data_IF_988027301733
#
_entry.id   IF_988027301733
#
_cell.length_a   1.000
_cell.length_b   1.000
_cell.length_c   1.000
_cell.angle_alpha   90.00
_cell.angle_beta   90.00
_cell.angle_gamma   90.00
#
_symmetry.space_group_name_H-M   'P 1'
#
loop_
_entity.id
_entity.type
_entity.pdbx_description
1 polymer ?
#
# COMPACT_ATOMS: atom_id res chain seq x y z
N UNK A 1 73.96 138.35 102.90
CA UNK A 1 72.78 137.84 103.74
C UNK A 1 72.37 136.84 102.97
N UNK A 2 72.37 135.99 103.39
CA UNK A 2 71.46 135.04 104.28
C UNK A 2 70.72 133.77 103.73
N UNK A 3 71.44 132.75 103.81
CA UNK A 3 70.47 131.36 104.74
C UNK A 3 69.59 131.05 104.09
N UNK A 4 68.72 129.82 104.10
CA UNK A 4 69.16 128.34 104.66
C UNK A 4 67.78 127.21 104.42
N UNK A 5 68.29 126.04 104.37
CA UNK A 5 67.65 124.67 104.73
C UNK A 5 66.16 124.27 104.13
N UNK A 6 66.30 123.17 103.02
CA UNK A 6 66.06 122.08 103.65
C UNK A 6 64.49 121.93 103.62
N UNK A 7 63.71 120.75 103.36
CA UNK A 7 63.47 119.45 103.59
C UNK A 7 63.02 118.75 102.28
N UNK A 8 63.67 117.20 101.99
CA UNK A 8 63.05 116.13 101.94
C UNK A 8 61.73 115.76 101.87
N UNK A 9 60.88 114.94 101.48
CA UNK A 9 59.87 114.30 102.02
C UNK A 9 60.45 113.07 101.49
N UNK A 10 61.17 111.92 102.07
CA UNK A 10 61.30 110.65 101.86
C UNK A 10 59.95 110.12 102.26
N UNK A 11 59.25 109.51 101.13
CA UNK A 11 58.20 108.37 101.56
C UNK A 11 58.78 107.10 102.21
N UNK A 12 58.48 106.98 103.55
CA UNK A 12 58.62 105.72 104.13
C UNK A 12 57.96 105.50 104.72
N UNK A 13 57.49 103.50 104.42
CA UNK A 13 56.48 102.25 104.80
C UNK A 13 55.80 101.85 104.61
N UNK A 14 54.46 101.89 105.04
CA UNK A 14 53.28 100.97 104.04
C UNK A 14 52.63 101.69 102.69
N UNK A 15 52.65 103.07 102.44
CA UNK A 15 52.70 103.51 101.40
C UNK A 15 52.90 102.85 99.78
N UNK A 16 54.59 102.52 100.03
CA UNK A 16 55.24 101.58 99.01
C UNK A 16 54.98 100.48 99.04
N UNK A 17 54.46 99.62 100.28
CA UNK A 17 54.51 98.12 100.08
C UNK A 17 52.86 98.07 99.31
N UNK A 18 52.17 99.17 99.64
CA UNK A 18 50.53 99.45 99.04
C UNK A 18 50.51 99.50 97.71
N UNK A 19 51.47 100.47 97.25
CA UNK A 19 52.30 100.51 95.84
C UNK A 19 52.28 99.30 94.90
N UNK A 20 53.79 98.90 95.61
CA UNK A 20 54.29 97.50 95.23
C UNK A 20 53.17 96.70 94.76
N UNK A 21 52.09 96.26 95.88
CA UNK A 21 51.22 94.80 95.94
C UNK A 21 50.40 95.48 94.88
N UNK A 22 49.72 96.52 94.94
CA UNK A 22 48.44 96.93 94.25
C UNK A 22 49.16 96.93 92.17
N UNK A 23 51.00 97.02 91.63
CA UNK A 23 51.16 96.98 90.76
C UNK A 23 52.01 95.68 90.26
N UNK A 24 51.84 94.68 91.69
CA UNK A 24 52.08 93.41 90.87
C UNK A 24 50.68 92.46 90.85
N UNK A 25 49.68 93.26 91.67
CA UNK A 25 48.44 92.24 91.40
C UNK A 25 47.76 92.60 89.96
N UNK A 26 47.88 93.82 89.59
CA UNK A 26 47.51 93.94 88.01
C UNK A 26 48.48 93.50 86.89
N UNK A 27 49.69 93.52 87.47
CA UNK A 27 50.42 92.55 85.95
C UNK A 27 49.63 90.98 86.50
N UNK A 28 50.14 90.82 87.43
CA UNK A 28 49.34 89.44 87.29
C UNK A 28 48.19 88.60 86.94
N UNK A 29 47.37 89.59 86.88
CA UNK A 29 45.87 88.99 86.39
C UNK A 29 45.96 89.26 85.02
N UNK A 30 46.81 90.21 84.29
CA UNK A 30 46.30 90.54 83.09
C UNK A 30 47.42 89.64 82.26
N UNK A 31 48.77 89.18 82.63
CA UNK A 31 48.95 87.86 82.03
C UNK A 31 48.45 86.57 82.23
N UNK A 32 47.73 86.00 83.13
CA UNK A 32 47.16 84.83 83.13
C UNK A 32 45.88 84.87 82.09
N UNK A 33 45.32 86.15 81.82
CA UNK A 33 43.92 85.82 80.57
C UNK A 33 44.84 86.09 79.61
N UNK A 34 45.84 86.41 78.72
CA UNK A 34 46.43 85.99 77.86
C UNK A 34 47.19 84.80 77.40
N UNK A 35 47.17 83.94 78.29
CA UNK A 35 47.55 82.69 78.22
C UNK A 35 46.64 81.53 78.40
N UNK A 36 45.58 81.85 78.45
CA UNK A 36 44.29 81.09 78.49
C UNK A 36 43.46 81.48 76.91
N UNK A 37 43.63 82.89 76.31
CA UNK A 37 43.06 82.76 75.46
C UNK A 37 43.88 81.88 74.07
N UNK A 38 45.82 81.99 74.73
CA UNK A 38 46.20 81.46 73.33
C UNK A 38 46.31 80.16 73.59
N UNK A 39 45.69 79.39 74.61
CA UNK A 39 45.64 77.84 74.56
C UNK A 39 43.91 77.76 74.43
N UNK A 40 42.81 78.00 74.58
CA UNK A 40 41.57 78.02 73.80
C UNK A 40 41.89 78.41 72.41
N UNK A 41 42.33 78.65 71.63
CA UNK A 41 42.51 79.10 70.37
C UNK A 41 43.19 77.89 69.39
N UNK A 42 43.88 77.15 70.70
CA UNK A 42 44.71 76.18 70.04
C UNK A 42 43.99 74.98 69.80
N UNK A 43 43.50 74.44 70.70
CA UNK A 43 42.75 73.64 71.06
C UNK A 43 41.53 73.50 69.71
N UNK A 44 40.80 74.55 69.59
CA UNK A 44 39.35 74.78 69.12
C UNK A 44 40.23 74.83 66.96
N UNK A 45 41.33 74.89 67.03
CA UNK A 45 41.72 74.88 65.46
C UNK A 45 41.94 73.52 65.71
N UNK A 46 42.77 72.52 66.32
CA UNK A 46 43.43 71.34 66.44
C UNK A 46 41.52 70.60 66.13
N UNK A 47 41.12 70.59 66.99
CA UNK A 47 39.85 69.99 66.86
C UNK A 47 39.32 70.03 65.70
N UNK A 48 38.95 71.31 64.98
CA UNK A 48 37.81 71.50 63.68
C UNK A 48 38.58 70.86 62.61
N UNK A 49 40.47 71.06 62.37
CA UNK A 49 40.83 70.03 61.60
C UNK A 49 40.93 68.72 61.72
N UNK A 50 40.97 68.29 62.66
CA UNK A 50 40.95 66.76 63.11
C UNK A 50 39.65 66.17 62.62
N UNK A 51 38.48 67.23 62.53
CA UNK A 51 37.18 66.56 62.67
C UNK A 51 36.60 66.73 60.72
N UNK A 52 37.39 67.51 60.02
CA UNK A 52 37.14 67.79 59.02
C UNK A 52 37.95 66.74 58.23
N UNK A 53 38.90 66.35 58.70
CA UNK A 53 39.82 64.74 58.30
C UNK A 53 39.17 63.86 58.40
N UNK A 54 38.41 63.78 59.23
CA UNK A 54 37.73 62.57 59.96
C UNK A 54 36.87 62.03 59.08
N UNK A 55 36.01 63.51 58.94
CA UNK A 55 34.74 63.03 57.83
C UNK A 55 34.88 62.48 56.54
N UNK A 56 35.75 63.67 56.06
CA UNK A 56 36.69 63.36 54.54
C UNK A 56 36.88 62.04 54.08
N UNK A 57 37.97 61.56 55.13
CA UNK A 57 38.63 60.57 55.17
C UNK A 57 37.33 59.34 55.52
N UNK A 58 36.35 59.04 55.82
CA UNK A 58 35.24 58.09 55.81
C UNK A 58 34.39 58.36 54.80
N UNK A 59 33.68 59.12 54.29
CA UNK A 59 33.08 59.53 52.65
C UNK A 59 33.77 58.82 52.40
N UNK A 60 35.38 59.27 51.68
CA UNK A 60 35.94 59.22 50.44
C UNK A 60 36.58 57.33 50.66
N UNK A 61 36.37 56.86 51.93
CA UNK A 61 36.39 55.08 51.95
C UNK A 61 34.97 54.63 51.84
N UNK A 62 33.83 55.33 51.60
CA UNK A 62 32.26 54.65 51.66
C UNK A 62 32.28 55.12 49.77
N UNK A 63 32.61 55.85 49.32
CA UNK A 63 32.86 56.03 48.10
C UNK A 63 33.82 55.24 47.48
N UNK A 64 35.03 54.70 47.70
CA UNK A 64 35.53 53.81 47.17
C UNK A 64 34.95 52.79 47.10
N UNK A 65 34.36 51.85 47.95
CA UNK A 65 33.64 50.76 48.52
C UNK A 65 32.07 51.34 47.38
N UNK A 66 31.50 51.58 47.63
CA UNK A 66 30.41 51.66 46.51
C UNK A 66 30.90 51.80 45.04
N UNK A 67 31.68 52.15 44.87
CA UNK A 67 32.47 52.00 43.75
C UNK A 67 33.56 50.75 43.61
N UNK A 68 34.24 50.43 44.48
CA UNK A 68 34.64 48.53 43.76
C UNK A 68 33.49 48.10 43.78
N UNK A 69 32.01 48.18 44.42
CA UNK A 69 31.36 47.12 44.59
C UNK A 69 30.34 47.25 43.32
N UNK A 70 30.35 48.36 42.89
CA UNK A 70 29.82 48.63 41.40
C UNK A 70 30.45 48.25 40.33
N UNK A 71 31.60 48.37 40.12
CA UNK A 71 32.52 47.79 39.25
C UNK A 71 32.51 46.11 39.14
N UNK A 72 32.31 45.45 40.20
CA UNK A 72 32.76 44.31 40.41
C UNK A 72 30.92 43.27 39.61
N UNK A 73 30.14 43.93 40.62
CA UNK A 73 28.67 43.77 39.85
C UNK A 73 28.68 44.04 38.59
N UNK A 74 29.50 45.14 37.77
CA UNK A 74 29.11 45.26 36.46
C UNK A 74 30.43 44.44 35.47
N UNK A 75 31.04 44.10 36.19
CA UNK A 75 31.97 43.19 35.15
C UNK A 75 31.07 41.07 35.76
N UNK A 76 30.71 40.95 36.59
CA UNK A 76 29.90 40.22 37.15
C UNK A 76 28.37 39.73 36.01
N UNK A 77 27.94 40.96 35.48
CA UNK A 77 26.74 41.47 34.59
C UNK A 77 27.13 40.92 32.89
N UNK A 78 28.35 41.46 32.69
CA UNK A 78 28.49 41.61 31.81
C UNK A 78 29.30 40.21 31.30
N UNK A 79 29.77 39.51 32.05
CA UNK A 79 29.89 38.10 32.17
C UNK A 79 28.90 37.33 32.08
N UNK A 80 27.83 37.27 33.05
CA UNK A 80 26.57 36.71 32.86
C UNK A 80 25.68 37.09 31.29
N UNK A 81 25.65 38.28 30.93
CA UNK A 81 25.16 38.10 29.85
C UNK A 81 25.57 37.61 28.77
N UNK A 82 27.28 38.17 28.00
CA UNK A 82 27.93 37.02 27.41
C UNK A 82 27.97 35.60 27.58
N UNK A 83 27.67 34.90 28.86
CA UNK A 83 27.62 33.73 28.73
C UNK A 83 25.99 33.05 28.68
N UNK A 84 25.20 33.94 28.78
CA UNK A 84 23.74 33.80 28.10
C UNK A 84 23.42 34.15 26.80
N UNK A 85 23.91 35.03 26.25
CA UNK A 85 23.90 34.98 24.88
C UNK A 85 24.68 33.79 24.38
N UNK A 86 25.32 33.24 24.68
CA UNK A 86 26.70 32.23 24.26
C UNK A 86 25.54 31.18 24.32
N UNK A 87 24.69 30.66 25.84
CA UNK A 87 23.71 29.50 25.90
C UNK A 87 22.73 29.29 24.98
N UNK A 88 21.87 31.15 24.83
CA UNK A 88 21.07 31.08 23.96
C UNK A 88 21.53 30.88 22.23
N UNK A 89 22.34 30.94 22.14
CA UNK A 89 23.09 30.41 20.92
C UNK A 89 23.46 29.27 20.66
N UNK A 90 23.82 28.66 21.46
CA UNK A 90 24.28 27.45 21.61
C UNK A 90 23.07 26.73 21.22
N UNK A 91 22.18 26.72 22.45
CA UNK A 91 20.92 26.20 22.56
C UNK A 91 19.98 25.95 21.13
N UNK A 92 19.87 27.05 20.44
CA UNK A 92 19.80 27.59 19.35
C UNK A 92 19.64 26.88 17.98
N UNK A 93 21.01 27.16 17.65
CA UNK A 93 22.07 25.97 17.24
C UNK A 93 21.91 24.67 17.28
N UNK A 94 21.74 23.91 18.44
CA UNK A 94 21.05 22.47 18.80
C UNK A 94 19.81 22.37 18.72
N UNK A 95 19.30 23.30 18.72
CA UNK A 95 17.49 22.85 18.10
C UNK A 95 17.55 23.15 16.76
N UNK A 96 18.40 24.05 16.12
CA UNK A 96 18.16 24.35 14.62
C UNK A 96 18.70 22.88 13.64
N UNK A 97 20.30 22.28 14.18
CA UNK A 97 20.55 20.91 13.74
C UNK A 97 19.66 19.83 13.98
N UNK A 98 18.48 20.19 15.26
CA UNK A 98 17.61 18.41 15.53
C UNK A 98 16.75 18.98 14.43
N UNK A 99 16.30 20.06 14.42
CA UNK A 99 15.09 20.72 13.21
C UNK A 99 15.61 20.33 12.05
N UNK A 100 16.42 20.97 11.37
CA UNK A 100 16.84 20.74 10.27
C UNK A 100 17.20 18.96 9.67
N UNK A 101 18.01 17.76 10.89
CA UNK A 101 18.01 16.74 11.23
C UNK A 101 16.33 16.14 10.87
N UNK A 102 15.48 16.33 11.77
CA UNK A 102 14.14 15.74 11.60
C UNK A 102 13.69 16.25 10.25
N UNK A 103 13.84 17.41 10.29
CA UNK A 103 13.41 17.38 8.30
C UNK A 103 13.44 16.77 7.39
N UNK A 104 15.03 16.63 7.36
CA UNK A 104 15.92 16.33 6.24
C UNK A 104 15.27 14.56 6.29
N UNK A 105 15.32 14.40 7.61
CA UNK A 105 15.09 12.78 8.20
C UNK A 105 13.43 12.15 7.23
N UNK A 106 12.23 13.62 7.58
CA UNK A 106 10.90 13.33 7.38
C UNK A 106 11.04 13.20 5.84
N UNK A 107 11.82 14.45 5.13
CA UNK A 107 11.50 14.45 3.75
C UNK A 107 12.02 13.21 3.20
N UNK A 108 13.23 12.88 3.59
CA UNK A 108 14.00 11.93 2.86
C UNK A 108 12.82 10.45 2.75
N UNK A 109 12.19 10.09 4.11
CA UNK A 109 11.57 9.15 4.05
C UNK A 109 10.17 9.08 3.14
N UNK A 110 9.26 10.28 3.26
CA UNK A 110 8.97 11.18 2.09
C UNK A 110 8.92 10.73 1.03
N UNK A 111 10.31 11.18 0.63
CA UNK A 111 10.86 11.14 -1.20
C UNK A 111 11.11 9.78 -1.46
N UNK A 112 11.55 8.87 -0.80
CA UNK A 112 11.91 7.33 -0.55
C UNK A 112 10.33 6.48 -0.91
N UNK A 113 9.53 6.77 -0.10
CA UNK A 113 8.30 6.32 -0.22
C UNK A 113 7.91 6.76 -1.18
N UNK A 114 7.41 7.95 -2.15
CA UNK A 114 7.02 8.35 -3.38
C UNK A 114 7.50 7.93 -4.65
N UNK A 115 9.31 7.84 -4.12
CA UNK A 115 9.64 6.95 -5.33
C UNK A 115 9.59 5.77 -5.34
N UNK A 116 9.51 5.07 -4.51
CA UNK A 116 8.94 3.65 -4.14
C UNK A 116 7.49 3.24 -4.84
N UNK A 117 6.68 4.27 -4.61
CA UNK A 117 5.30 4.15 -5.32
C UNK A 117 5.33 4.50 -6.76
N UNK A 118 6.43 5.42 -7.18
CA UNK A 118 6.47 5.54 -8.74
C UNK A 118 7.46 4.11 -9.49
N UNK A 119 8.39 3.72 -8.37
CA UNK A 119 9.09 2.49 -9.00
C UNK A 119 8.01 1.24 -8.95
N UNK A 120 7.50 1.50 -8.07
CA UNK A 120 6.21 0.20 -8.17
C UNK A 120 4.87 -0.04 -9.70
N UNK A 121 4.89 1.71 -9.60
CA UNK A 121 3.53 1.86 -10.97
C UNK A 121 4.35 1.61 -12.13
N UNK A 122 5.67 1.94 -12.27
CA UNK A 122 6.16 1.68 -13.36
C UNK A 122 6.74 0.52 -13.82
N UNK A 123 7.15 -0.49 -12.77
CA UNK A 123 7.30 -1.61 -13.05
C UNK A 123 5.66 -2.74 -13.91
N UNK A 124 5.10 -1.98 -12.66
CA UNK A 124 3.54 -2.79 -13.24
C UNK A 124 3.30 -2.42 -14.52
N UNK A 125 3.80 -1.18 -15.22
CA UNK A 125 3.23 -0.78 -16.22
C UNK A 125 4.58 -1.42 -17.30
N UNK A 126 5.33 -1.78 -17.13
CA UNK A 126 6.19 -2.57 -17.74
C UNK A 126 5.85 -4.04 -18.30
N UNK A 127 5.48 -4.81 -17.05
CA UNK A 127 4.91 -6.12 -17.12
C UNK A 127 3.79 -6.49 -17.79
N UNK A 128 2.55 -4.74 -17.22
CA UNK A 128 1.43 -4.81 -18.41
C UNK A 128 1.86 -5.06 -19.90
N UNK A 129 3.12 -3.82 -20.80
CA UNK A 129 3.11 -3.71 -21.97
C UNK A 129 3.55 -5.00 -21.97
N UNK A 130 4.59 -5.70 -21.23
CA UNK A 130 5.16 -7.32 -21.81
C UNK A 130 4.43 -8.50 -21.75
N UNK A 131 2.98 -8.55 -21.01
CA UNK A 131 1.99 -8.92 -21.22
C UNK A 131 1.24 -8.67 -22.63
N UNK A 132 0.80 -7.96 -22.54
CA UNK A 132 -0.07 -7.25 -24.03
C UNK A 132 0.91 -7.79 -25.32
N UNK A 133 2.00 -7.57 -25.19
CA UNK A 133 3.04 -8.33 -26.15
C UNK A 133 2.90 -9.41 -26.41
N UNK A 134 3.01 -10.40 -25.38
CA UNK A 134 2.84 -12.15 -24.60
C UNK A 134 1.53 -12.36 -25.78
N UNK A 135 0.59 -11.50 -24.98
CA UNK A 135 -0.97 -12.12 -25.63
C UNK A 135 -0.69 -11.85 -27.25
N UNK A 136 -0.10 -10.63 -28.02
CA UNK A 136 -0.40 -10.66 -29.19
C UNK A 136 0.31 -12.08 -29.93
N UNK A 137 1.80 -12.43 -29.17
CA UNK A 137 2.27 -13.30 -29.86
C UNK A 137 1.76 -14.88 -29.87
N UNK A 138 0.87 -15.19 -28.37
CA UNK A 138 0.07 -16.18 -28.48
C UNK A 138 -0.96 -16.12 -29.19
N UNK A 139 -1.78 -15.53 -29.74
CA UNK A 139 -2.49 -15.21 -30.54
C UNK A 139 -1.94 -15.58 -31.97
N UNK A 140 -1.10 -14.82 -32.46
CA UNK A 140 -0.41 -15.50 -33.65
C UNK A 140 0.56 -16.87 -33.96
N UNK A 141 0.42 -17.50 -32.89
CA UNK A 141 1.04 -18.74 -32.57
C UNK A 141 -0.39 -19.83 -32.85
N UNK A 142 -1.44 -19.46 -32.07
CA UNK A 142 -2.18 -19.94 -32.13
C UNK A 142 -2.91 -20.59 -33.84
N UNK A 143 -2.62 -19.05 -34.57
CA UNK A 143 -3.58 -19.02 -36.10
C UNK A 143 -2.79 -19.81 -36.63
N UNK A 144 -1.68 -20.21 -36.56
CA UNK A 144 -0.32 -21.18 -37.28
C UNK A 144 -0.29 -22.47 -36.27
N UNK A 145 -1.32 -22.89 -35.84
CA UNK A 145 -1.70 -24.14 -35.61
C UNK A 145 -0.50 -24.57 -34.16
N UNK A 146 0.16 -23.59 -33.94
CA UNK A 146 1.37 -23.63 -32.57
C UNK A 146 0.75 -23.79 -31.18
N UNK A 147 1.12 -24.14 -30.77
CA UNK A 147 1.32 -24.40 -28.81
C UNK A 147 2.19 -23.52 -28.45
N UNK A 148 1.91 -22.57 -28.16
CA UNK A 148 3.01 -21.21 -27.76
C UNK A 148 3.41 -21.90 -26.06
N UNK A 149 3.91 -22.64 -25.42
CA UNK A 149 4.42 -23.13 -24.16
C UNK A 149 5.23 -21.92 -23.30
N UNK A 150 5.62 -21.50 -23.67
CA UNK A 150 6.80 -20.63 -23.05
C UNK A 150 6.23 -19.48 -22.90
N UNK A 151 5.77 -18.61 -24.10
CA UNK A 151 4.66 -17.42 -23.59
C UNK A 151 4.00 -17.43 -23.00
N UNK A 152 2.88 -18.77 -23.17
CA UNK A 152 1.95 -19.00 -22.11
C UNK A 152 2.40 -18.57 -20.62
N UNK A 153 3.56 -19.80 -20.50
CA UNK A 153 4.01 -19.78 -18.88
C UNK A 153 4.37 -18.34 -18.26
N UNK A 154 4.86 -17.81 -19.31
CA UNK A 154 5.69 -16.37 -19.25
C UNK A 154 4.12 -15.21 -18.38
N UNK A 155 3.36 -15.55 -19.56
CA UNK A 155 2.34 -14.41 -19.33
C UNK A 155 1.00 -15.17 -18.29
N UNK A 156 1.11 -15.99 -17.75
CA UNK A 156 0.37 -16.70 -16.86
C UNK A 156 0.96 -16.05 -15.42
N UNK A 157 2.16 -15.64 -15.52
CA UNK A 157 3.29 -15.18 -14.16
C UNK A 157 3.06 -13.53 -14.86
N UNK A 158 2.64 -12.85 -15.35
CA UNK A 158 2.73 -11.91 -15.34
C UNK A 158 1.31 -11.94 -14.98
N UNK A 159 0.23 -12.31 -15.22
CA UNK A 159 -0.95 -12.26 -14.72
C UNK A 159 -0.94 -12.02 -13.53
N UNK A 160 -0.35 -12.81 -12.68
CA UNK A 160 -0.13 -12.99 -11.17
C UNK A 160 0.04 -11.55 -10.44
N UNK A 161 1.25 -11.22 -11.19
CA UNK A 161 1.58 -9.89 -10.66
C UNK A 161 1.12 -9.11 -11.13
N UNK A 162 0.17 -8.94 -11.70
CA UNK A 162 -0.62 -8.10 -12.44
C UNK A 162 -1.98 -7.75 -11.83
N UNK A 163 -2.96 -9.22 -11.48
CA UNK A 163 -3.44 -9.33 -10.55
C UNK A 163 -3.96 -8.39 -9.12
N UNK A 164 -3.28 -7.90 -8.82
CA UNK A 164 -3.16 -6.62 -7.83
C UNK A 164 -2.94 -5.31 -8.06
N UNK A 165 -2.65 -5.00 -9.47
CA UNK A 165 -2.69 -3.51 -10.05
C UNK A 165 -4.40 -3.40 -10.60
N UNK A 166 -4.95 -2.49 -9.71
CA UNK A 166 -6.67 -2.08 -9.89
C UNK A 166 -6.55 -1.62 -11.37
N UNK A 167 -5.44 -0.56 -11.19
CA UNK A 167 -5.99 0.35 -12.41
C UNK A 167 -5.40 -0.54 -13.70
N UNK A 168 -4.67 -1.32 -13.79
CA UNK A 168 -4.38 -2.17 -15.14
C UNK A 168 -5.30 -3.39 -15.24
N UNK A 169 -6.03 -3.96 -14.38
CA UNK A 169 -7.31 -4.84 -14.18
C UNK A 169 -8.51 -4.15 -14.76
N UNK A 170 -8.41 -2.78 -14.34
CA UNK A 170 -9.90 -2.42 -15.24
C UNK A 170 -9.92 -1.92 -16.61
N UNK A 171 -8.27 -1.92 -17.30
CA UNK A 171 -8.25 -1.72 -18.35
C UNK A 171 -8.87 -3.07 -19.62
N UNK A 172 -9.85 -2.30 -20.54
CA UNK A 172 -10.53 -3.42 -21.57
C UNK A 172 -9.52 -4.00 -22.26
N UNK A 173 -8.10 -3.16 -22.55
CA UNK A 173 -7.33 -3.91 -23.37
C UNK A 173 -6.09 -5.46 -22.65
N UNK A 174 -6.24 -5.42 -21.06
CA UNK A 174 -6.09 -6.46 -19.97
C UNK A 174 -6.97 -7.40 -20.11
N UNK A 175 -8.40 -7.28 -19.91
CA UNK A 175 -9.33 -8.69 -20.25
C UNK A 175 -9.76 -8.86 -21.45
N UNK A 176 -9.19 -7.82 -22.75
CA UNK A 176 -9.16 -8.99 -24.06
C UNK A 176 -7.60 -9.44 -24.10
N UNK A 177 -6.31 -9.17 -23.84
CA UNK A 177 -5.55 -10.30 -23.73
C UNK A 177 -5.59 -11.59 -22.89
N UNK A 178 -6.24 -11.09 -21.16
CA UNK A 178 -6.86 -12.20 -20.60
C UNK A 178 -7.63 -13.33 -21.22
N UNK A 179 -8.77 -12.99 -22.38
CA UNK A 179 -9.50 -13.75 -22.89
C UNK A 179 -8.92 -14.91 -24.06
N UNK A 180 -7.33 -14.09 -24.75
CA UNK A 180 -6.90 -14.98 -25.33
C UNK A 180 -6.06 -16.36 -24.82
N UNK A 181 -5.83 -15.59 -23.52
CA UNK A 181 -5.09 -16.61 -22.70
C UNK A 181 -6.19 -17.97 -22.13
N UNK A 182 -7.34 -17.39 -21.54
CA UNK A 182 -8.67 -18.50 -21.02
C UNK A 182 -8.89 -19.55 -22.38
N UNK A 183 -8.81 -18.76 -23.43
CA UNK A 183 -10.11 -19.25 -25.13
C UNK A 183 -8.53 -20.56 -25.42
N UNK A 184 -6.93 -20.49 -25.12
CA UNK A 184 -5.84 -21.21 -25.22
C UNK A 184 -5.98 -22.50 -23.95
N UNK A 185 -6.19 -21.86 -22.56
CA UNK A 185 -6.57 -23.03 -21.30
C UNK A 185 -7.10 -23.66 -21.59
N UNK A 186 -8.92 -23.54 -21.96
CA UNK A 186 -9.74 -24.24 -22.03
C UNK A 186 -9.58 -25.37 -23.30
N UNK A 187 -9.42 -24.61 -24.39
CA UNK A 187 -9.00 -25.66 -25.58
C UNK A 187 -8.13 -26.63 -25.46
N UNK A 188 -6.70 -26.75 -24.41
CA UNK A 188 -5.78 -27.55 -24.23
C UNK A 188 -6.08 -28.18 -22.91
N UNK A 189 -7.24 -28.17 -22.56
CA UNK A 189 -7.59 -28.50 -21.39
C UNK A 189 -6.73 -28.08 -19.78
N UNK A 190 -6.42 -27.31 -19.55
CA UNK A 190 -4.78 -27.11 -18.41
C UNK A 190 -6.02 -26.26 -17.39
N UNK A 191 -6.15 -27.52 -16.78
CA UNK A 191 -6.95 -27.32 -15.39
C UNK A 191 -6.45 -26.37 -14.35
N UNK A 192 -5.10 -26.74 -14.47
CA UNK A 192 -4.15 -26.43 -13.18
C UNK A 192 -4.32 -24.70 -13.32
N UNK A 193 -3.57 -24.30 -14.22
CA UNK A 193 -3.32 -23.43 -14.99
C UNK A 193 -4.93 -22.35 -14.88
N UNK A 194 -5.77 -22.65 -15.10
CA UNK A 194 -7.24 -22.08 -15.39
C UNK A 194 -7.29 -21.71 -13.54
N UNK A 195 -7.44 -22.80 -12.80
CA UNK A 195 -7.94 -22.89 -11.10
C UNK A 195 -6.77 -21.99 -10.95
N UNK A 196 -5.48 -21.59 -10.97
CA UNK A 196 -4.45 -20.31 -11.01
C UNK A 196 -5.13 -18.90 -11.42
N UNK A 197 -5.63 -19.07 -12.49
CA UNK A 197 -6.14 -17.77 -13.04
C UNK A 197 -7.48 -17.44 -12.27
N UNK A 198 -8.27 -18.01 -11.80
CA UNK A 198 -9.32 -18.08 -11.54
C UNK A 198 -9.40 -17.14 -10.50
N UNK A 199 -8.67 -18.08 -9.48
CA UNK A 199 -7.77 -17.59 -8.05
C UNK A 199 -7.53 -15.93 -7.99
N UNK A 200 -7.02 -15.50 -8.84
CA UNK A 200 -6.03 -14.55 -9.01
C UNK A 200 -7.30 -13.03 -9.45
N UNK A 201 -7.88 -13.33 -10.68
CA UNK A 201 -8.83 -12.27 -11.47
C UNK A 201 -10.23 -12.91 -11.27
N UNK A 202 -11.10 -13.81 -10.37
CA UNK A 202 -12.40 -14.16 -10.09
C UNK A 202 -13.41 -13.43 -10.74
N UNK A 203 -13.47 -11.87 -10.03
CA UNK A 203 -14.34 -11.30 -9.83
C UNK A 203 -14.61 -10.65 -11.34
N UNK A 204 -13.21 -10.07 -11.81
CA UNK A 204 -12.71 -9.68 -13.23
C UNK A 204 -13.09 -10.51 -14.46
N UNK A 205 -12.77 -11.54 -14.16
CA UNK A 205 -12.72 -12.78 -14.83
C UNK A 205 -14.91 -12.80 -15.33
N UNK A 206 -15.47 -12.78 -13.78
CA UNK A 206 -16.97 -12.92 -13.87
C UNK A 206 -17.74 -11.50 -14.87
N UNK A 207 -16.80 -10.28 -15.03
CA UNK A 207 -17.69 -9.47 -15.48
C UNK A 207 -17.34 -9.82 -17.39
N UNK A 208 -17.16 -10.56 -17.90
CA UNK A 208 -16.49 -10.74 -18.94
C UNK A 208 -17.84 -11.99 -19.45
N UNK A 209 -18.37 -11.82 -20.50
CA UNK A 209 -19.99 -12.54 -21.11
C UNK A 209 -18.71 -14.01 -21.78
N UNK A 210 -17.56 -13.47 -22.57
CA UNK A 210 -17.16 -14.63 -23.34
C UNK A 210 -16.16 -15.71 -22.38
N UNK A 211 -15.68 -15.16 -21.08
CA UNK A 211 -15.18 -15.92 -20.46
C UNK A 211 -15.82 -16.53 -18.78
N UNK A 212 -16.87 -15.53 -18.75
CA UNK A 212 -18.08 -16.29 -18.05
C UNK A 212 -18.61 -17.59 -18.72
N UNK A 213 -19.00 -17.58 -19.82
CA UNK A 213 -19.22 -18.63 -20.85
C UNK A 213 -18.20 -20.19 -21.04
N UNK A 214 -16.67 -20.00 -21.29
CA UNK A 214 -15.93 -21.01 -21.51
C UNK A 214 -15.53 -20.99 -20.32
N UNK A 215 -15.44 -20.79 -19.01
CA UNK A 215 -15.09 -20.62 -17.64
C UNK A 215 -16.60 -22.00 -17.42
N UNK A 216 -17.42 -21.27 -17.58
CA UNK A 216 -18.98 -22.39 -17.02
C UNK A 216 -19.02 -23.74 -18.15
N UNK A 217 -19.15 -23.30 -19.46
CA UNK A 217 -18.30 -24.50 -20.43
C UNK A 217 -17.71 -25.67 -19.84
N UNK A 218 -15.91 -25.14 -19.25
CA UNK A 218 -15.20 -26.26 -18.77
C UNK A 218 -15.04 -26.76 -17.43
N UNK A 219 -15.74 -25.99 -16.58
CA UNK A 219 -16.19 -26.90 -15.31
C UNK A 219 -17.09 -27.44 -14.86
N UNK A 220 -18.16 -27.20 -16.13
CA UNK A 220 -19.30 -27.87 -16.36
C UNK A 220 -19.04 -29.65 -16.58
N UNK A 221 -17.49 -29.49 -18.29
CA UNK A 221 -17.71 -30.72 -18.81
C UNK A 221 -16.61 -31.72 -17.46
N UNK A 222 -15.73 -30.81 -16.85
CA UNK A 222 -15.10 -31.72 -15.80
C UNK A 222 -16.12 -31.72 -14.79
N UNK A 223 -17.06 -31.45 -13.82
CA UNK A 223 -17.78 -31.98 -13.43
C UNK A 223 -18.59 -33.43 -13.84
N UNK A 224 -19.11 -33.06 -15.28
CA UNK A 224 -19.66 -34.16 -15.86
C UNK A 224 -18.83 -35.48 -16.17
N UNK A 225 -17.48 -35.04 -16.33
CA UNK A 225 -16.48 -36.75 -16.79
C UNK A 225 -16.10 -36.84 -15.37
N UNK A 226 -16.54 -36.39 -14.44
CA UNK A 226 -15.54 -37.33 -13.34
C UNK A 226 -15.95 -38.24 -12.95
N UNK A 227 -15.87 -38.97 -12.07
CA UNK A 227 -16.19 -40.58 -11.96
C UNK A 227 -16.81 -40.21 -10.66
N UNK A 228 -16.39 -38.77 -9.77
CA UNK A 228 -16.52 -38.45 -8.69
C UNK A 228 -18.32 -37.91 -8.40
N UNK A 229 -18.97 -38.28 -7.42
CA UNK A 229 -20.12 -37.66 -7.15
C UNK A 229 -20.06 -36.22 -6.86
N UNK A 230 -21.12 -35.72 -7.59
CA UNK A 230 -20.76 -33.83 -7.84
C UNK A 230 -20.68 -33.46 -6.22
N UNK A 231 -21.08 -33.63 -4.67
CA UNK A 231 -20.43 -33.58 -3.72
C UNK A 231 -18.94 -33.78 -2.94
N UNK A 232 -18.09 -34.43 -3.88
CA UNK A 232 -17.02 -34.58 -3.94
C UNK A 232 -16.08 -33.44 -4.39
N UNK A 233 -16.79 -32.89 -5.31
CA UNK A 233 -16.22 -31.74 -6.39
C UNK A 233 -17.04 -30.28 -6.02
N UNK A 234 -17.46 -29.96 -4.75
CA UNK A 234 -17.44 -29.01 -4.11
C UNK A 234 -16.93 -27.83 -4.80
N UNK A 235 -15.42 -27.64 -5.08
CA UNK A 235 -14.93 -26.48 -5.45
C UNK A 235 -15.24 -26.21 -7.05
N UNK A 236 -14.94 -26.95 -7.83
CA UNK A 236 -15.66 -27.16 -9.38
C UNK A 236 -16.99 -26.75 -9.29
N UNK A 237 -17.64 -27.00 -8.63
CA UNK A 237 -18.84 -26.87 -8.09
C UNK A 237 -19.36 -25.09 -8.11
N UNK A 238 -19.00 -24.48 -7.09
CA UNK A 238 -18.66 -23.14 -6.68
C UNK A 238 -17.87 -22.66 -7.68
N UNK A 239 -17.06 -22.70 -8.20
CA UNK A 239 -16.54 -21.99 -9.55
C UNK A 239 -17.99 -22.08 -10.32
N UNK A 240 -18.27 -23.46 -11.29
CA UNK A 240 -19.29 -23.23 -12.15
C UNK A 240 -20.45 -22.16 -11.57
N UNK A 241 -21.09 -22.50 -10.66
CA UNK A 241 -22.03 -22.03 -9.90
C UNK A 241 -21.68 -19.95 -9.73
N UNK A 242 -20.70 -20.18 -9.83
CA UNK A 242 -20.66 -18.44 -9.78
C UNK A 242 -20.32 -18.08 -11.73
N UNK A 243 -20.03 -19.16 -12.26
CA UNK A 243 -19.89 -18.58 -13.99
C UNK A 243 -21.48 -18.72 -14.81
N UNK A 244 -22.20 -19.72 -14.38
CA UNK A 244 -23.32 -19.89 -14.57
C UNK A 244 -24.28 -18.82 -13.94
N UNK A 245 -24.01 -18.15 -13.25
CA UNK A 245 -25.07 -16.93 -12.51
C UNK A 245 -24.33 -15.66 -13.25
N UNK A 246 -23.28 -15.37 -13.39
CA UNK A 246 -22.71 -14.53 -14.19
C UNK A 246 -23.14 -14.22 -15.96
N UNK A 247 -22.74 -15.81 -16.33
CA UNK A 247 -23.45 -15.58 -17.80
C UNK A 247 -24.86 -15.39 -18.22
N UNK A 248 -26.06 -16.07 -16.85
CA UNK A 248 -27.56 -15.22 -16.56
C UNK A 248 -27.62 -14.08 -16.41
N UNK A 249 -26.82 -13.15 -15.71
CA UNK A 249 -26.64 -11.49 -15.75
C UNK A 249 -26.14 -10.90 -17.24
N UNK A 250 -25.23 -12.02 -17.90
CA UNK A 250 -24.98 -11.28 -19.14
C UNK A 250 -25.54 -11.96 -20.21
N UNK A 251 -26.49 -12.28 -20.43
CA UNK A 251 -27.72 -12.56 -21.60
C UNK A 251 -27.29 -13.72 -22.07
N UNK A 252 -26.85 -14.70 -21.28
CA UNK A 252 -26.74 -16.14 -21.91
C UNK A 252 -27.35 -17.27 -20.82
N UNK A 253 -28.74 -16.86 -20.32
CA UNK A 253 -29.70 -17.64 -18.95
C UNK A 253 -29.95 -18.90 -19.82
N UNK A 254 -29.87 -19.62 -20.87
CA UNK A 254 -29.97 -20.75 -21.77
C UNK A 254 -28.42 -21.59 -21.28
N UNK A 255 -27.40 -20.95 -21.40
CA UNK A 255 -26.06 -21.88 -20.90
C UNK A 255 -25.71 -22.29 -19.60
N UNK A 256 -26.45 -21.23 -19.07
CA UNK A 256 -26.48 -21.34 -17.24
C UNK A 256 -27.55 -22.60 -17.00
N UNK A 257 -28.66 -22.08 -17.73
CA UNK A 257 -29.91 -23.44 -17.16
C UNK A 257 -29.48 -24.79 -17.36
N UNK A 258 -28.84 -24.72 -18.74
CA UNK A 258 -28.21 -26.37 -19.10
C UNK A 258 -27.33 -26.82 -18.60
N UNK A 259 -26.28 -26.00 -17.71
CA UNK A 259 -25.20 -26.71 -16.88
C UNK A 259 -25.96 -26.89 -15.77
N UNK A 260 -26.64 -25.99 -14.90
CA UNK A 260 -27.16 -26.16 -13.87
C UNK A 260 -28.05 -27.60 -14.10
N UNK A 261 -28.84 -27.89 -14.83
CA UNK A 261 -29.99 -28.83 -15.04
C UNK A 261 -28.86 -29.93 -15.23
N UNK A 262 -27.96 -30.35 -16.20
CA UNK A 262 -26.92 -31.46 -16.15
C UNK A 262 -26.40 -31.55 -14.76
N UNK A 263 -25.59 -30.78 -13.86
CA UNK A 263 -25.32 -31.21 -12.76
C UNK A 263 -26.31 -31.41 -12.11
N UNK A 264 -27.85 -30.86 -11.46
CA UNK A 264 -28.46 -31.74 -10.93
C UNK A 264 -28.97 -33.06 -11.28
N UNK A 265 -29.40 -33.10 -12.30
CA UNK A 265 -29.72 -34.74 -12.44
C UNK A 265 -28.26 -35.51 -12.46
N UNK A 266 -27.04 -35.19 -12.99
CA UNK A 266 -26.32 -35.80 -12.61
C UNK A 266 -25.88 -36.38 -11.03
N UNK A 267 -26.17 -35.17 -9.98
CA UNK A 267 -26.20 -35.39 -8.20
C UNK A 267 -27.09 -36.12 -7.93
N UNK A 268 -28.45 -36.63 -8.99
CA UNK A 268 -29.23 -37.00 -8.56
C UNK A 268 -29.16 -38.14 -9.29
N UNK A 269 -28.02 -38.83 -9.38
CA UNK A 269 -27.47 -40.85 -9.88
C UNK A 269 -28.44 -40.40 -11.25
N UNK A 270 -28.70 -39.48 -11.99
CA UNK A 270 -29.16 -39.59 -13.40
C UNK A 270 -30.47 -40.40 -13.20
N UNK A 271 -31.65 -40.09 -12.21
CA UNK A 271 -32.59 -39.64 -11.94
C UNK A 271 -33.25 -38.47 -12.07
N UNK A 272 -34.97 -38.04 -12.66
CA UNK A 272 -35.83 -37.06 -11.90
C UNK A 272 -36.10 -37.25 -10.43
N UNK A 273 -35.93 -35.87 -10.28
CA UNK A 273 -36.26 -35.22 -9.22
C UNK A 273 -37.00 -33.59 -9.34
N UNK A 274 -38.30 -33.14 -8.00
CA UNK A 274 -38.79 -32.00 -8.17
C UNK A 274 -37.46 -31.16 -8.14
N UNK A 275 -36.32 -31.04 -8.61
CA UNK A 275 -35.47 -29.85 -8.76
C UNK A 275 -35.32 -29.68 -10.35
N UNK A 276 -34.65 -30.81 -10.52
CA UNK A 276 -34.49 -31.17 -12.02
C UNK A 276 -36.22 -30.78 -13.43
N UNK A 277 -37.29 -31.21 -12.18
CA UNK A 277 -38.45 -31.27 -13.03
C UNK A 277 -38.86 -29.58 -13.33
N UNK A 278 -38.65 -28.90 -12.27
CA UNK A 278 -38.43 -27.07 -11.96
C UNK A 278 -37.29 -26.74 -13.49
N UNK A 279 -36.32 -27.10 -13.02
CA UNK A 279 -35.28 -26.89 -14.27
C UNK A 279 -35.93 -26.90 -15.52
N UNK A 280 -36.36 -28.08 -15.67
CA UNK A 280 -37.32 -28.64 -17.28
C UNK A 280 -38.36 -28.10 -17.41
N UNK A 281 -38.92 -27.31 -16.64
CA UNK A 281 -40.57 -26.52 -16.52
C UNK A 281 -39.68 -25.04 -17.16
N UNK A 282 -38.82 -24.63 -16.69
CA UNK A 282 -38.19 -23.18 -16.73
C UNK A 282 -37.86 -22.93 -18.38
N UNK A 283 -37.55 -24.08 -19.25
CA UNK A 283 -37.69 -23.72 -20.05
C UNK A 283 -38.03 -23.20 -21.40
N UNK A 284 -39.18 -23.47 -20.75
CA UNK A 284 -40.58 -22.45 -21.23
C UNK A 284 -40.67 -21.51 -20.83
N UNK A 285 -39.93 -21.00 -19.69
CA UNK A 285 -39.78 -19.57 -19.59
C UNK A 285 -38.46 -18.77 -20.70
N UNK A 286 -37.62 -19.33 -21.19
CA UNK A 286 -36.91 -18.64 -22.20
C UNK A 286 -37.53 -18.21 -23.50
N UNK A 287 -36.64 -17.30 -23.67
CA UNK A 287 -37.30 -16.26 -24.90
C UNK A 287 -36.74 -17.28 -26.05
N UNK A 288 -37.38 -16.73 -27.25
CA UNK A 288 -37.30 -17.65 -28.41
C UNK A 288 -36.01 -18.52 -28.86
N UNK A 289 -34.76 -16.94 -28.68
CA UNK A 289 -33.63 -17.54 -28.98
C UNK A 289 -32.89 -18.03 -28.57
N UNK A 290 -33.55 -17.80 -26.84
CA UNK A 290 -32.43 -18.96 -26.05
C UNK A 290 -33.02 -20.14 -26.03
N UNK A 291 -34.27 -19.94 -25.62
CA UNK A 291 -34.71 -21.64 -26.26
C UNK A 291 -33.90 -22.17 -27.50
N UNK A 292 -34.05 -21.72 -28.65
CA UNK A 292 -33.40 -22.64 -29.89
C UNK A 292 -31.78 -22.63 -29.60
N UNK A 293 -31.23 -21.44 -28.94
CA UNK A 293 -29.69 -21.86 -28.21
C UNK A 293 -29.94 -23.11 -27.15
N UNK A 294 -30.34 -23.39 -26.28
CA UNK A 294 -30.56 -23.96 -25.34
C UNK A 294 -30.79 -25.35 -26.30
N UNK A 295 -31.66 -25.21 -26.94
CA UNK A 295 -31.87 -27.06 -28.17
C UNK A 295 -30.77 -27.52 -28.66
N UNK A 296 -30.00 -26.55 -29.20
CA UNK A 296 -29.39 -26.28 -30.19
C UNK A 296 -28.08 -27.06 -29.19
N UNK A 297 -27.44 -26.65 -28.10
CA UNK A 297 -26.29 -27.14 -27.02
C UNK A 297 -27.11 -28.71 -26.46
N UNK A 298 -27.95 -28.63 -26.01
CA UNK A 298 -29.04 -30.33 -25.93
C UNK A 298 -28.62 -31.07 -26.85
N UNK A 299 -29.01 -30.69 -27.76
CA UNK A 299 -28.55 -31.47 -29.46
C UNK A 299 -27.35 -32.17 -29.17
N UNK A 300 -26.36 -30.66 -29.60
CA UNK A 300 -24.74 -31.26 -29.40
C UNK A 300 -24.27 -31.69 -28.66
N UNK A 301 -24.87 -31.84 -27.17
CA UNK A 301 -23.75 -32.69 -26.51
C UNK A 301 -24.86 -34.02 -26.34
N UNK A 302 -25.70 -34.31 -26.66
CA UNK A 302 -26.24 -35.78 -26.65
C UNK A 302 -25.98 -36.32 -28.14
N UNK A 303 -25.92 -35.75 -28.92
CA UNK A 303 -25.19 -36.75 -30.31
C UNK A 303 -23.73 -37.13 -30.62
N UNK A 304 -23.70 -38.24 -30.93
CA UNK A 304 -22.57 -39.18 -30.66
C UNK A 304 -21.35 -38.97 -31.79
N UNK A 305 -21.87 -38.23 -32.58
CA UNK A 305 -20.68 -38.14 -33.93
C UNK A 305 -19.92 -36.72 -33.13
N UNK A 306 -20.73 -35.73 -32.35
CA UNK A 306 -19.52 -34.65 -31.69
C UNK A 306 -18.48 -35.91 -30.91
N UNK A 307 -18.83 -36.70 -30.28
CA UNK A 307 -17.39 -37.09 -29.91
C UNK A 307 -16.83 -38.42 -29.78
N UNK A 308 -17.33 -38.77 -31.46
CA UNK A 308 -16.34 -40.04 -32.16
C UNK A 308 -15.44 -39.36 -32.46
N UNK A 309 -15.02 -38.38 -33.06
CA UNK A 309 -14.27 -37.70 -33.97
C UNK A 309 -12.60 -37.36 -32.58
N UNK A 310 -13.33 -37.89 -31.55
CA UNK A 310 -12.28 -37.63 -30.39
C UNK A 310 -12.92 -38.59 -29.33
N UNK A 311 -12.68 -39.88 -29.22
CA UNK A 311 -13.64 -40.50 -27.96
C UNK A 311 -13.35 -40.27 -26.09
N UNK A 312 -13.03 -39.39 -26.23
CA UNK A 312 -12.84 -38.90 -24.71
C UNK A 312 -13.48 -39.69 -23.46
N UNK A 313 -13.49 -39.87 -22.69
CA UNK A 313 -14.48 -40.17 -21.49
C UNK A 313 -15.26 -38.89 -21.36
N UNK A 314 -14.92 -37.79 -21.39
CA UNK A 314 -15.72 -36.74 -21.22
C UNK A 314 -17.04 -36.88 -22.14
N UNK A 315 -16.37 -36.40 -23.66
CA UNK A 315 -17.78 -36.71 -24.71
C UNK A 315 -18.73 -37.66 -24.46
N UNK A 316 -17.99 -38.85 -24.05
CA UNK A 316 -18.98 -40.38 -23.37
C UNK A 316 -19.55 -40.00 -22.33
N UNK A 317 -19.30 -39.93 -21.06
CA UNK A 317 -20.23 -39.52 -19.89
C UNK A 317 -21.44 -38.37 -20.25
N UNK A 318 -20.95 -36.99 -21.12
CA UNK A 318 -21.79 -35.97 -20.99
C UNK A 318 -23.07 -36.44 -22.05
N UNK A 319 -22.77 -37.24 -23.24
CA UNK A 319 -23.39 -37.71 -24.49
C UNK A 319 -24.33 -38.95 -23.09
N UNK A 320 -24.27 -39.19 -22.99
CA UNK A 320 -24.87 -40.66 -21.25
C UNK A 320 -25.67 -40.19 -20.99
N UNK A 321 -25.08 -39.10 -20.21
CA UNK A 321 -26.25 -37.86 -19.10
C UNK A 321 -27.05 -37.49 -20.27
N UNK A 322 -27.03 -36.83 -21.14
CA UNK A 322 -28.21 -36.06 -21.86
C UNK A 322 -29.09 -36.98 -22.53
N UNK A 323 -28.94 -37.90 -23.31
CA UNK A 323 -28.99 -39.02 -23.74
C UNK A 323 -30.44 -39.42 -22.40
N UNK A 324 -30.32 -39.51 -21.49
CA UNK A 324 -31.00 -40.63 -20.37
C UNK A 324 -31.88 -39.60 -19.95
N UNK A 325 -31.25 -37.69 -19.58
CA UNK A 325 -32.14 -36.72 -18.93
C UNK A 325 -33.43 -36.85 -20.53
N UNK A 326 -33.17 -36.76 -22.02
CA UNK A 326 -33.81 -37.22 -22.90
C UNK A 326 -34.78 -37.77 -23.00
N UNK A 327 -34.21 -39.15 -22.10
CA UNK A 327 -35.45 -40.33 -22.04
C UNK A 327 -36.37 -39.80 -20.81
N UNK A 328 -36.16 -39.24 -19.69
CA UNK A 328 -36.57 -39.26 -18.44
C UNK A 328 -37.46 -37.95 -18.98
N UNK A 329 -37.55 -36.95 -19.66
CA UNK A 329 -38.10 -36.12 -20.22
C UNK A 329 -38.70 -35.99 -21.29
N UNK A 330 -39.45 -36.69 -22.18
CA UNK A 330 -39.83 -37.00 -23.69
C UNK A 330 -40.53 -35.51 -23.77
N UNK A 331 -41.10 -34.56 -23.14
CA UNK A 331 -41.48 -33.28 -23.99
C UNK A 331 -40.27 -32.52 -23.93
N UNK A 332 -39.52 -32.67 -23.58
CA UNK A 332 -37.64 -31.58 -23.41
C UNK A 332 -37.30 -32.35 -24.82
N UNK A 333 -37.45 -33.36 -25.19
CA UNK A 333 -36.77 -34.85 -26.21
C UNK A 333 -37.75 -33.70 -27.12
N UNK A 334 -38.61 -34.18 -27.09
CA UNK A 334 -40.18 -33.30 -28.51
C UNK A 334 -39.80 -31.67 -28.62
N UNK A 335 -39.37 -31.48 -27.72
CA UNK A 335 -39.20 -29.68 -27.98
C UNK A 335 -37.80 -29.56 -28.80
N UNK A 336 -37.00 -30.03 -28.53
CA UNK A 336 -35.41 -30.14 -28.73
C UNK A 336 -35.69 -31.08 -30.58
N UNK A 337 -36.25 -31.82 -30.82
CA UNK A 337 -36.32 -32.68 -31.94
C UNK A 337 -37.18 -31.26 -32.89
N UNK A 338 -38.39 -30.82 -32.28
CA UNK A 338 -39.27 -29.72 -33.43
C UNK A 338 -38.00 -28.43 -33.45
N UNK A 339 -36.90 -27.93 -32.43
CA UNK A 339 -36.42 -26.81 -32.25
C UNK A 339 -35.31 -26.91 -33.86
N UNK A 340 -34.46 -28.33 -33.79
CA UNK A 340 -33.50 -28.71 -34.41
C UNK A 340 -34.00 -28.69 -36.02
N UNK A 341 -35.32 -29.01 -36.17
CA UNK A 341 -36.19 -29.33 -37.15
C UNK A 341 -36.39 -27.77 -37.93
N UNK A 342 -36.03 -26.86 -37.25
CA UNK A 342 -36.68 -25.27 -37.88
C UNK A 342 -35.79 -25.25 -38.69
N UNK A 343 -36.18 -23.83 -40.16
CA UNK A 343 -35.30 -24.21 -40.79
C UNK A 343 -34.08 -22.73 -40.52
N UNK A 344 -34.21 -22.22 -39.30
CA UNK A 344 -33.06 -21.65 -39.06
C UNK A 344 -32.11 -22.08 -38.16
N UNK A 345 -32.36 -23.93 -37.64
CA UNK A 345 -31.42 -24.50 -36.73
C UNK A 345 -31.14 -25.67 -37.85
N UNK A 346 -32.03 -26.20 -38.67
CA UNK A 346 -31.80 -27.12 -39.17
C UNK A 346 -30.12 -26.95 -40.50
N UNK A 347 -30.29 -26.00 -41.18
CA UNK A 347 -28.65 -25.73 -42.01
C UNK A 347 -27.51 -26.04 -40.63
N UNK A 348 -27.54 -25.52 -39.84
CA UNK A 348 -26.83 -25.45 -39.11
C UNK A 348 -26.06 -26.52 -38.26
N UNK A 349 -26.97 -27.28 -38.19
CA UNK A 349 -27.04 -28.82 -37.33
C UNK A 349 -26.52 -29.76 -38.66
N UNK A 350 -27.36 -29.60 -40.00
CA UNK A 350 -26.56 -30.83 -41.14
C UNK A 350 -25.46 -30.39 -41.78
N UNK A 351 -24.72 -29.32 -41.35
CA UNK A 351 -23.51 -28.59 -41.80
C UNK A 351 -22.74 -29.03 -40.58
N UNK A 352 -23.25 -29.30 -39.83
CA UNK A 352 -22.29 -29.42 -38.41
C UNK A 352 -21.69 -31.19 -38.46
N UNK A 353 -23.11 -32.06 -38.77
CA UNK A 353 -22.98 -33.56 -39.11
C UNK A 353 -22.32 -34.02 -40.22
N UNK A 354 -22.40 -33.13 -41.13
CA UNK A 354 -21.70 -33.07 -42.37
C UNK A 354 -20.25 -32.96 -42.51
N UNK A 355 -19.79 -32.34 -41.90
CA UNK A 355 -18.28 -31.85 -41.74
C UNK A 355 -17.71 -32.82 -40.59
N UNK A 356 -18.54 -33.21 -39.41
CA UNK A 356 -18.13 -34.47 -38.91
C UNK A 356 -18.49 -35.64 -39.52
N UNK A 357 -18.81 -36.10 -40.14
CA UNK A 357 -18.85 -37.25 -41.16
C UNK A 357 -17.55 -37.05 -42.66
N UNK A 358 -17.38 -36.00 -43.04
CA UNK A 358 -16.48 -36.32 -43.29
C UNK A 358 -14.73 -36.42 -43.07
N UNK A 359 -15.00 -35.67 -41.80
CA UNK A 359 -13.55 -36.00 -40.76
C UNK A 359 -13.78 -37.26 -40.46
N UNK A 360 -14.43 -38.13 -39.83
CA UNK A 360 -14.26 -39.43 -39.81
C UNK A 360 -13.98 -40.17 -40.87
N UNK A 361 -14.82 -39.81 -42.06
CA UNK A 361 -14.09 -40.49 -43.27
C UNK A 361 -12.15 -40.48 -43.65
N UNK A 362 -11.92 -39.29 -43.64
CA UNK A 362 -10.86 -38.58 -43.67
C UNK A 362 -9.67 -39.76 -42.32
N UNK A 363 -10.53 -40.05 -41.47
CA UNK A 363 -9.71 -40.15 -40.47
C UNK A 363 -9.92 -41.96 -40.44
N UNK A 364 -10.56 -42.51 -40.99
CA UNK A 364 -10.55 -43.74 -41.06
C UNK A 364 -9.16 -44.09 -42.25
N UNK A 365 -8.17 -45.46 -41.18
CA UNK A 365 -7.20 -45.90 -42.36
C UNK A 365 -7.96 -46.02 -43.44
N UNK A 366 -7.34 -46.01 -44.70
CA UNK A 366 -7.62 -46.64 -46.08
C UNK A 366 -7.90 -48.29 -46.32
N UNK A 367 -8.76 -48.78 -45.93
CA UNK A 367 -9.13 -50.39 -45.14
C UNK A 367 -8.67 -50.52 -46.31
N UNK A 368 -7.00 -51.40 -46.13
CA UNK A 368 -6.35 -52.34 -47.02
C UNK A 368 -7.30 -53.00 -48.26
N UNK A 369 -6.57 -52.60 -49.49
CA UNK A 369 -6.93 -53.53 -50.74
C UNK A 369 -5.73 -54.34 -50.23
N UNK A 370 -6.30 -55.55 -49.53
CA UNK A 370 -5.61 -56.92 -49.34
C UNK A 370 -5.50 -57.49 -50.93
N UNK A 371 -4.43 -57.69 -51.49
CA UNK A 371 -4.33 -58.56 -52.27
C UNK A 371 -2.79 -58.98 -52.06
N UNK A 372 -2.61 -59.88 -51.97
CA UNK A 372 -1.16 -60.96 -51.69
C UNK A 372 0.23 -60.56 -50.73
N UNK A 373 0.45 -61.60 -50.19
CA UNK A 373 1.87 -61.50 -49.27
C UNK A 373 3.17 -62.04 -49.98
N UNK A 374 3.77 -61.13 -49.85
CA UNK A 374 5.28 -61.96 -49.94
C UNK A 374 6.27 -60.85 -49.12
N UNK A 375 6.60 -61.56 -48.29
CA UNK A 375 8.35 -61.77 -47.56
C UNK A 375 8.87 -60.33 -47.72
N UNK A 376 9.52 -59.91 -46.75
CA UNK A 376 10.54 -59.59 -46.42
C UNK A 376 10.52 -58.94 -44.96
N UNK A 377 11.75 -59.66 -44.18
CA UNK A 377 12.09 -58.87 -42.66
C UNK A 377 12.90 -58.03 -42.63
N UNK A 378 13.03 -56.90 -41.99
CA UNK A 378 14.20 -56.48 -41.31
C UNK A 378 13.55 -55.29 -39.87
N UNK A 379 14.45 -55.70 -39.27
CA UNK A 379 14.46 -54.57 -37.76
C UNK A 379 15.05 -53.48 -37.95
N UNK A 380 14.23 -52.59 -37.22
CA UNK A 380 14.96 -51.89 -35.92
C UNK A 380 14.32 -50.59 -35.59
N UNK A 381 13.71 -50.49 -34.50
CA UNK A 381 14.03 -49.15 -33.93
C UNK A 381 12.34 -48.70 -32.62
N UNK A 382 12.54 -49.38 -31.10
CA UNK A 382 12.02 -48.87 -30.61
C UNK A 382 12.91 -47.05 -30.13
N UNK A 383 11.46 -46.86 -30.78
CA UNK A 383 11.49 -45.24 -29.94
C UNK A 383 9.93 -45.01 -29.48
N UNK A 384 9.86 -45.30 -28.08
CA UNK A 384 9.15 -44.64 -27.16
C UNK A 384 8.05 -43.68 -27.41
N UNK A 385 6.87 -44.36 -27.88
CA UNK A 385 5.93 -43.14 -28.13
C UNK A 385 4.93 -42.99 -26.59
N UNK A 386 5.66 -42.55 -25.54
CA UNK A 386 4.89 -41.63 -24.14
C UNK A 386 4.80 -40.52 -24.13
N UNK A 387 3.43 -39.85 -24.91
CA UNK A 387 2.85 -38.79 -24.90
C UNK A 387 1.27 -39.04 -24.68
N UNK A 388 0.97 -39.19 -23.48
CA UNK A 388 -1.07 -39.05 -23.23
C UNK A 388 -0.94 -39.18 -21.93
N UNK A 389 -0.87 -38.22 -21.33
CA UNK A 389 -1.73 -38.44 -19.56
C UNK A 389 -2.33 -37.12 -19.87
#
# INVERSE_FOLDING_TARGET
>A
MTEEFSTKHVLQGRELIDYLVEKTSSTANAELVRREERRNRRTTFILSVLTAVGIGGAVGAIKMMINDQMRNVRTEMELMAGNLEEEIHAQAKLLEEKFEGKISSAVDEQVDEKVGQVRTLLDQYKDYQEFLALSELIEAEVENDKLPDKPLQSALKLVDQLATAEGIIENPRFMEAVKVIIDILVRTDRKTEIDNLEGALREVLATDSKISLDLADHYGQLIIASPYPVEEMQKEFEVLSRYARSSRELKYPEKALMWELFVAYKRSQYQRTPTTDRMVETVQDLNEADTRNFCYHIFLNSHPLHWMNTPDQEGRELARLVTSLLDDYPNLRQTVETQIATPELRPSVENLISRKLERLERLQPAAETQDNPQTAVTTASEEDNTLRR
#
